data_IF_943538533179
#
_entry.id   IF_943538533179
#
_cell.length_a   1.000
_cell.length_b   1.000
_cell.length_c   1.000
_cell.angle_alpha   90.00
_cell.angle_beta   90.00
_cell.angle_gamma   90.00
#
_symmetry.space_group_name_H-M   'P 1'
#
loop_
_entity.id
_entity.type
_entity.pdbx_description
1 polymer ?
#
# COMPACT_ATOMS: atom_id res chain seq x y z
N UNK A 1 -41.58 -45.41 26.66
CA UNK A 1 -40.56 -44.18 27.47
C UNK A 1 -39.41 -44.19 26.52
N UNK A 2 -39.47 -43.71 25.41
CA UNK A 2 -38.50 -44.05 24.09
C UNK A 2 -38.59 -42.52 23.75
N UNK A 3 -39.78 -41.63 23.41
CA UNK A 3 -39.66 -40.41 22.60
C UNK A 3 -39.31 -39.47 22.99
N UNK A 4 -38.65 -39.60 24.71
CA UNK A 4 -38.33 -37.82 25.28
C UNK A 4 -37.02 -38.13 24.40
N UNK A 5 -36.14 -39.12 24.47
CA UNK A 5 -34.91 -39.68 24.84
C UNK A 5 -34.04 -39.28 23.40
N UNK A 6 -35.25 -39.42 22.47
CA UNK A 6 -34.96 -39.49 21.01
C UNK A 6 -34.82 -37.97 20.72
N UNK A 7 -35.39 -37.09 21.27
CA UNK A 7 -35.83 -35.65 20.85
C UNK A 7 -34.59 -34.85 21.32
N UNK A 8 -34.42 -35.07 22.39
CA UNK A 8 -33.05 -34.52 23.15
C UNK A 8 -31.95 -34.79 22.34
N UNK A 9 -31.82 -36.39 22.17
CA UNK A 9 -30.72 -36.42 20.93
C UNK A 9 -30.79 -35.85 19.82
N UNK A 10 -31.74 -35.96 19.02
CA UNK A 10 -31.99 -34.90 17.90
C UNK A 10 -31.81 -33.48 17.60
N UNK A 11 -32.48 -33.03 19.03
CA UNK A 11 -32.07 -31.31 18.90
C UNK A 11 -30.47 -30.94 19.35
N UNK A 12 -29.50 -31.78 19.77
CA UNK A 12 -28.13 -31.55 20.62
C UNK A 12 -27.56 -31.58 19.27
N UNK A 13 -27.73 -32.99 18.21
CA UNK A 13 -27.17 -33.15 16.84
C UNK A 13 -27.29 -32.09 15.72
N UNK A 14 -28.56 -31.58 15.85
CA UNK A 14 -28.68 -30.62 15.07
C UNK A 14 -28.16 -29.36 15.61
N UNK A 15 -28.13 -28.75 16.48
CA UNK A 15 -27.43 -27.64 17.53
C UNK A 15 -25.67 -28.01 16.99
N UNK A 16 -25.56 -29.04 17.84
CA UNK A 16 -23.93 -29.16 16.88
C UNK A 16 -23.46 -28.98 15.77
N UNK A 17 -24.09 -29.30 14.69
CA UNK A 17 -24.16 -29.36 13.40
C UNK A 17 -24.27 -27.56 13.08
N UNK A 18 -25.52 -27.29 13.58
CA UNK A 18 -25.58 -25.27 13.47
C UNK A 18 -23.98 -25.10 13.97
N UNK A 19 -23.44 -25.42 14.99
CA UNK A 19 -22.60 -24.53 15.74
C UNK A 19 -21.03 -24.62 15.16
N UNK A 20 -20.85 -26.21 14.56
CA UNK A 20 -20.06 -26.50 13.69
C UNK A 20 -20.40 -25.50 12.01
N UNK A 21 -20.90 -25.55 11.43
CA UNK A 21 -21.35 -24.52 10.73
C UNK A 21 -21.25 -23.22 10.92
N UNK A 22 -22.12 -22.54 12.32
CA UNK A 22 -21.54 -21.51 12.26
C UNK A 22 -20.00 -20.69 12.57
N UNK A 23 -19.50 -21.95 13.25
CA UNK A 23 -17.82 -22.01 13.71
C UNK A 23 -16.63 -21.59 12.09
N UNK A 24 -17.70 -22.87 11.46
CA UNK A 24 -16.15 -22.88 9.88
C UNK A 24 -16.72 -21.69 9.50
N UNK A 25 -17.97 -21.21 9.18
CA UNK A 25 -18.27 -19.70 8.39
C UNK A 25 -17.15 -18.71 9.09
N UNK A 26 -17.74 -18.08 10.65
CA UNK A 26 -16.24 -17.31 10.99
C UNK A 26 -15.57 -17.31 10.73
N UNK A 27 -14.46 -18.73 11.09
CA UNK A 27 -13.00 -18.91 10.85
C UNK A 27 -12.88 -18.64 9.05
N UNK A 28 -13.93 -18.79 8.16
CA UNK A 28 -13.51 -18.42 7.04
C UNK A 28 -13.85 -17.66 6.10
N UNK A 29 -14.47 -16.23 7.20
CA UNK A 29 -14.69 -14.85 6.78
C UNK A 29 -13.54 -14.08 7.78
N UNK A 30 -13.13 -14.67 8.96
CA UNK A 30 -12.15 -14.35 9.28
C UNK A 30 -10.73 -14.29 8.50
N UNK A 31 -10.27 -15.36 8.08
CA UNK A 31 -9.28 -16.14 7.28
C UNK A 31 -9.18 -15.03 5.59
N UNK A 32 -10.85 -14.57 5.21
CA UNK A 32 -10.74 -13.72 4.37
C UNK A 32 -10.78 -12.58 4.16
N UNK A 33 -11.28 -12.08 5.47
CA UNK A 33 -11.16 -10.99 6.05
C UNK A 33 -9.85 -9.78 5.83
N UNK A 34 -8.80 -11.05 6.88
CA UNK A 34 -7.11 -10.95 6.93
C UNK A 34 -6.58 -11.20 5.69
N UNK A 35 -6.65 -11.82 4.28
CA UNK A 35 -6.12 -11.46 3.24
C UNK A 35 -6.86 -10.33 2.64
N UNK A 36 -7.48 -10.09 2.60
CA UNK A 36 -8.10 -9.09 1.64
C UNK A 36 -7.65 -7.25 2.63
N UNK A 37 -7.88 -7.90 4.24
CA UNK A 37 -7.11 -6.86 4.34
C UNK A 37 -5.46 -6.85 4.36
N UNK A 38 -4.53 -7.57 4.12
CA UNK A 38 -3.49 -7.39 3.79
C UNK A 38 -3.45 -7.17 2.36
N UNK A 39 -4.48 -7.68 1.39
CA UNK A 39 -3.93 -7.35 0.15
C UNK A 39 -4.11 -5.55 -0.12
N UNK A 40 -5.43 -5.19 0.49
CA UNK A 40 -5.85 -3.81 0.40
C UNK A 40 -4.86 -2.46 1.16
N UNK A 41 -3.76 -3.46 1.94
CA UNK A 41 -3.30 -2.19 3.00
C UNK A 41 -2.52 -1.16 1.81
N UNK A 42 -1.61 -1.61 1.16
CA UNK A 42 -1.41 -0.66 0.57
C UNK A 42 -1.69 -0.12 -0.89
N UNK A 43 -2.70 0.11 -0.87
CA UNK A 43 -3.31 0.19 -2.41
C UNK A 43 -3.60 1.73 -2.52
N UNK A 44 -3.82 2.57 -1.33
CA UNK A 44 -3.43 3.85 -1.30
C UNK A 44 -2.45 4.25 -2.40
N UNK A 45 -1.18 3.87 -1.39
CA UNK A 45 0.06 4.28 -1.61
C UNK A 45 0.74 4.07 -3.04
N UNK A 46 0.35 2.39 -3.29
CA UNK A 46 0.54 2.21 -4.80
C UNK A 46 -0.43 3.04 -5.99
N UNK A 47 -1.51 3.53 -5.54
CA UNK A 47 -2.19 4.46 -6.47
C UNK A 47 -1.29 5.75 -6.53
N UNK A 48 -1.05 6.04 -5.47
CA UNK A 48 -0.17 7.12 -5.80
C UNK A 48 0.94 7.50 -6.40
N UNK A 49 2.00 6.11 -6.39
CA UNK A 49 2.85 6.09 -7.38
C UNK A 49 2.40 5.92 -8.56
N UNK A 50 1.11 5.20 -9.14
CA UNK A 50 0.77 5.09 -10.40
C UNK A 50 0.68 6.54 -10.73
N UNK A 51 -0.46 7.33 -10.17
CA UNK A 51 -0.56 8.52 -10.57
C UNK A 51 0.67 9.68 -10.91
N UNK A 52 1.82 9.27 -9.89
CA UNK A 52 2.95 9.74 -10.53
C UNK A 52 3.64 9.43 -11.53
N UNK A 53 3.83 8.38 -11.37
CA UNK A 53 4.19 7.45 -12.93
C UNK A 53 3.16 8.29 -14.03
N UNK A 54 2.20 8.18 -13.90
CA UNK A 54 1.27 8.82 -15.33
C UNK A 54 1.65 10.12 -15.71
N UNK A 55 1.42 11.03 -14.31
CA UNK A 55 1.81 12.35 -14.45
C UNK A 55 2.81 12.73 -15.08
N UNK A 56 4.00 12.08 -14.97
CA UNK A 56 5.20 11.96 -15.71
C UNK A 56 5.08 11.57 -17.48
N UNK A 57 4.40 10.47 -17.89
CA UNK A 57 4.02 9.82 -19.17
C UNK A 57 3.56 10.84 -19.53
N UNK A 58 2.51 11.63 -19.01
CA UNK A 58 2.03 12.91 -19.93
C UNK A 58 2.54 14.24 -19.76
N UNK A 59 4.15 14.14 -19.18
CA UNK A 59 4.72 15.44 -19.07
C UNK A 59 3.95 16.07 -18.73
N UNK A 60 3.22 16.24 -17.53
CA UNK A 60 2.13 17.09 -16.53
C UNK A 60 3.17 16.93 -15.10
N UNK A 61 4.47 17.83 -15.59
CA UNK A 61 4.77 18.02 -14.31
C UNK A 61 5.03 18.99 -13.10
N UNK A 62 3.68 19.44 -12.82
CA UNK A 62 3.21 20.73 -11.91
C UNK A 62 2.00 19.68 -11.47
N UNK A 63 1.35 18.42 -12.19
CA UNK A 63 0.77 17.69 -11.50
C UNK A 63 1.30 16.63 -10.35
N UNK A 64 2.78 15.99 -11.39
CA UNK A 64 3.80 15.06 -10.47
C UNK A 64 4.39 15.81 -9.46
N UNK A 65 4.45 17.16 -9.68
CA UNK A 65 5.60 17.44 -8.34
C UNK A 65 4.27 18.20 -7.29
N UNK A 66 3.02 18.21 -7.40
CA UNK A 66 2.23 18.18 -6.32
C UNK A 66 2.07 17.00 -5.62
N UNK A 67 2.12 16.20 -6.29
CA UNK A 67 1.97 14.40 -4.98
C UNK A 67 3.65 14.32 -4.24
N UNK A 68 4.70 15.45 -4.23
CA UNK A 68 5.56 15.23 -3.24
C UNK A 68 5.12 16.37 -2.05
N UNK A 69 4.19 17.09 -1.98
CA UNK A 69 3.43 17.96 -1.04
C UNK A 69 3.86 19.32 -0.98
N UNK A 70 4.50 19.48 -2.51
CA UNK A 70 5.06 20.67 -3.11
C UNK A 70 3.98 21.43 -3.73
N UNK A 71 2.65 22.46 -3.02
CA UNK A 71 2.10 23.26 -3.81
C UNK A 71 2.25 24.93 -4.05
N UNK A 72 1.47 24.90 -4.91
CA UNK A 72 1.34 26.61 -4.83
C UNK A 72 1.48 27.55 -3.43
N UNK A 73 0.78 27.22 -2.51
CA UNK A 73 0.37 27.06 -1.28
C UNK A 73 1.38 26.99 -0.37
N UNK A 74 1.90 26.15 -0.50
CA UNK A 74 3.05 25.61 0.38
C UNK A 74 4.43 24.89 0.02
N UNK A 75 5.02 25.89 -0.93
CA UNK A 75 6.75 25.85 -1.37
C UNK A 75 7.52 24.76 -0.77
N UNK A 76 7.78 23.43 -1.26
CA UNK A 76 9.06 22.93 -0.89
C UNK A 76 10.09 23.33 -1.10
N UNK A 77 10.83 24.07 0.12
CA UNK A 77 12.37 25.05 0.71
C UNK A 77 13.43 24.33 -0.39
N UNK A 78 13.50 23.04 -0.43
CA UNK A 78 14.76 22.45 -0.81
C UNK A 78 14.30 21.33 -2.12
N UNK A 79 13.12 21.53 -2.09
CA UNK A 79 12.87 20.28 -3.75
C UNK A 79 11.51 21.14 -4.40
N UNK A 80 12.43 22.04 -5.03
CA UNK A 80 11.46 23.05 -6.04
C UNK A 80 11.40 22.18 -7.77
N UNK A 81 10.59 23.13 -7.67
CA UNK A 81 10.07 22.62 -9.54
C UNK A 81 11.56 22.40 -10.32
N UNK A 82 12.40 22.95 -10.14
CA UNK A 82 13.62 23.45 -10.92
C UNK A 82 14.25 21.58 -10.55
N UNK A 83 14.50 21.78 -9.71
CA UNK A 83 15.36 20.18 -9.20
C UNK A 83 14.35 18.87 -9.52
N UNK A 84 12.94 18.82 -9.61
CA UNK A 84 12.50 18.01 -9.76
C UNK A 84 12.35 18.04 -11.49
N UNK A 85 12.79 19.01 -12.44
CA UNK A 85 12.92 18.71 -13.72
C UNK A 85 14.06 18.04 -13.97
N UNK A 86 15.15 18.65 -13.25
CA UNK A 86 16.48 18.06 -13.12
C UNK A 86 16.70 16.00 -12.70
N UNK A 87 15.76 15.93 -12.08
CA UNK A 87 15.35 14.18 -11.75
C UNK A 87 14.67 13.62 -12.47
N UNK A 88 13.30 14.36 -13.01
CA UNK A 88 12.59 13.40 -13.96
C UNK A 88 12.58 14.45 -15.26
N UNK A 89 12.66 15.35 -15.42
CA UNK A 89 12.03 16.37 -17.07
C UNK A 89 12.33 15.32 -18.07
N UNK A 90 13.68 15.27 -18.39
CA UNK A 90 14.42 14.41 -19.62
C UNK A 90 14.11 12.86 -19.23
N UNK A 91 13.40 12.49 -18.33
CA UNK A 91 13.21 11.10 -17.98
C UNK A 91 11.95 10.36 -17.96
N UNK A 92 10.94 10.95 -17.97
CA UNK A 92 9.58 11.05 -17.72
C UNK A 92 8.76 10.00 -18.68
N UNK A 93 8.98 9.66 -19.75
CA UNK A 93 8.57 8.26 -20.48
C UNK A 93 9.68 7.29 -20.50
N UNK A 94 10.52 7.63 -19.51
CA UNK A 94 11.65 5.88 -19.14
C UNK A 94 11.37 5.94 -17.57
N UNK A 95 10.83 6.10 -17.26
CA UNK A 95 10.18 5.43 -15.58
C UNK A 95 9.18 4.07 -15.55
N UNK A 96 10.47 2.91 -14.54
CA UNK A 96 9.43 2.04 -14.54
C UNK A 96 9.49 1.57 -13.18
N UNK A 97 8.31 1.03 -12.86
CA UNK A 97 8.10 0.82 -11.31
C UNK A 97 8.52 -0.93 -10.65
N UNK A 98 9.57 -0.93 -10.20
CA UNK A 98 9.98 -1.91 -9.98
C UNK A 98 9.24 -2.40 -8.22
N UNK A 99 9.95 -3.07 -7.81
CA UNK A 99 9.31 -3.84 -6.04
C UNK A 99 8.73 -2.53 -5.44
N UNK A 100 8.03 -3.35 -4.22
CA UNK A 100 7.70 -2.65 -3.46
C UNK A 100 7.88 -3.02 -1.92
N UNK A 101 8.67 -2.40 -0.60
CA UNK A 101 8.59 -2.79 0.30
C UNK A 101 7.04 -2.02 1.26
N UNK A 102 6.63 -2.79 2.41
CA UNK A 102 5.65 -2.46 2.61
C UNK A 102 6.35 -2.33 4.66
N UNK A 103 6.16 -0.45 4.52
CA UNK A 103 6.76 -0.15 5.87
C UNK A 103 5.81 0.03 7.17
N UNK A 104 5.61 0.37 8.07
CA UNK A 104 4.98 0.75 9.15
C UNK A 104 4.07 2.54 8.65
N UNK A 105 4.99 3.32 8.45
CA UNK A 105 4.17 4.34 8.23
C UNK A 105 4.28 5.22 6.75
N UNK A 106 4.46 3.56 5.82
CA UNK A 106 4.54 3.98 4.09
C UNK A 106 5.25 2.73 3.18
N UNK A 107 5.39 2.84 2.48
CA UNK A 107 6.11 1.90 0.73
C UNK A 107 7.24 2.50 0.66
N UNK A 108 7.95 1.90 0.80
CA UNK A 108 9.26 1.73 -0.39
C UNK A 108 9.03 1.03 -1.58
N UNK A 109 8.78 2.03 -3.17
CA UNK A 109 8.87 1.99 -4.18
C UNK A 109 10.38 2.05 -4.63
N UNK A 110 10.47 0.79 -5.08
CA UNK A 110 11.60 1.35 -6.01
C UNK A 110 11.04 1.48 -7.40
N UNK A 111 11.48 2.57 -7.98
CA UNK A 111 11.42 2.90 -9.46
C UNK A 111 12.75 3.23 -10.46
N UNK A 112 13.18 2.51 -11.59
CA UNK A 112 14.00 2.69 -12.65
C UNK A 112 13.80 3.65 -13.27
N UNK A 113 14.95 4.88 -13.54
CA UNK A 113 14.77 5.63 -14.29
C UNK A 113 16.00 5.85 -15.13
N UNK A 114 16.02 5.28 -16.33
CA UNK A 114 17.42 5.12 -17.45
C UNK A 114 18.31 3.94 -16.80
N UNK A 115 17.61 2.68 -16.44
CA UNK A 115 18.49 1.88 -15.85
C UNK A 115 19.08 2.04 -14.37
N UNK A 116 19.16 3.48 -13.84
CA UNK A 116 19.24 3.69 -12.18
C UNK A 116 17.52 3.30 -11.57
N UNK A 117 18.16 2.47 -10.65
CA UNK A 117 16.95 2.70 -8.94
C UNK A 117 17.28 3.51 -8.37
N UNK A 118 16.13 4.25 -8.17
CA UNK A 118 15.70 4.98 -7.38
C UNK A 118 14.56 4.72 -6.11
N UNK A 119 15.09 4.98 -4.90
CA UNK A 119 13.82 4.60 -3.90
C UNK A 119 13.33 5.99 -4.17
N UNK A 120 11.37 5.34 -4.17
CA UNK A 120 10.54 6.38 -3.15
C UNK A 120 10.20 6.17 -2.09
N UNK A 121 10.07 7.00 -0.79
CA UNK A 121 9.01 6.73 0.00
C UNK A 121 7.68 7.43 -0.06
N UNK A 122 6.81 6.57 0.01
CA UNK A 122 5.31 7.56 0.52
C UNK A 122 4.98 6.70 1.43
N UNK A 123 4.43 8.11 2.36
CA UNK A 123 4.26 8.40 3.88
C UNK A 123 2.64 7.48 3.81
N UNK A 124 2.33 6.87 4.11
CA UNK A 124 0.40 6.03 4.45
C UNK A 124 -0.27 7.07 4.91
N UNK A 125 -0.20 7.79 5.80
CA UNK A 125 -1.18 8.84 6.22
C UNK A 125 -1.20 10.32 5.49
N UNK A 126 -0.08 11.15 5.20
CA UNK A 126 -0.23 11.99 4.40
C UNK A 126 -0.19 11.75 2.42
N UNK A 127 0.27 10.72 2.04
CA UNK A 127 0.38 10.12 0.94
C UNK A 127 1.19 10.85 -0.02
N UNK A 128 2.46 11.48 0.99
CA UNK A 128 3.59 12.79 0.00
C UNK A 128 4.00 11.21 -0.46
N UNK A 129 4.86 11.48 -1.67
CA UNK A 129 5.95 11.21 -2.10
C UNK A 129 7.37 11.71 -1.69
N UNK A 130 8.22 11.35 -1.38
CA UNK A 130 9.70 11.79 -0.96
C UNK A 130 10.77 10.71 -1.57
N UNK A 131 12.05 10.97 -1.36
CA UNK A 131 13.12 10.30 -1.64
C UNK A 131 13.41 9.24 -0.44
N UNK A 132 13.61 7.94 -0.42
CA UNK A 132 13.72 6.74 0.60
C UNK A 132 15.13 7.07 0.97
N UNK A 133 15.81 7.47 2.33
CA UNK A 133 16.57 7.87 2.98
C UNK A 133 17.31 6.13 2.76
N UNK A 134 16.81 5.16 3.08
CA UNK A 134 17.21 3.87 3.00
C UNK A 134 16.81 2.99 2.34
N UNK A 135 17.35 2.09 1.88
CA UNK A 135 16.69 0.89 1.45
C UNK A 135 15.77 -0.48 2.10
N UNK A 136 15.97 0.11 3.30
CA UNK A 136 15.40 -0.62 4.49
C UNK A 136 14.39 0.29 5.73
N UNK A 137 13.46 -0.55 5.67
CA UNK A 137 12.62 0.30 6.41
C UNK A 137 12.61 0.61 7.69
N UNK A 138 13.68 -0.25 8.46
CA UNK A 138 14.57 -0.19 10.09
C UNK A 138 16.09 -0.49 9.85
N UNK A 139 16.37 0.93 9.05
CA UNK A 139 17.60 0.90 9.00
C UNK A 139 18.42 0.86 10.56
N UNK A 140 19.70 0.22 10.55
CA UNK A 140 20.96 -0.15 12.05
C UNK A 140 21.47 1.03 12.00
N UNK A 141 21.53 2.16 12.16
CA UNK A 141 22.60 2.89 12.18
C UNK A 141 23.43 3.02 13.35
N UNK A 142 24.21 2.47 13.35
CA UNK A 142 25.79 2.33 14.18
C UNK A 142 25.87 4.11 14.27
N UNK A 143 25.48 4.80 15.37
CA UNK A 143 26.26 5.52 16.00
C UNK A 143 27.78 5.68 16.62
#
# INVERSE_FOLDING_TARGET
>A
MGSYLDEFGVKDAKRERLIKRIVLTVLAVAVAGGVLWYLFRNYREESRVKEFVSALERQDYKAAHALWGCTEATPCRDYGMPRFLEDWGQNAGSVTRGSVKSCEGGIIQTVVVKGKETLLYIDRETLVIGFSPWPVCTPRVKM
#
